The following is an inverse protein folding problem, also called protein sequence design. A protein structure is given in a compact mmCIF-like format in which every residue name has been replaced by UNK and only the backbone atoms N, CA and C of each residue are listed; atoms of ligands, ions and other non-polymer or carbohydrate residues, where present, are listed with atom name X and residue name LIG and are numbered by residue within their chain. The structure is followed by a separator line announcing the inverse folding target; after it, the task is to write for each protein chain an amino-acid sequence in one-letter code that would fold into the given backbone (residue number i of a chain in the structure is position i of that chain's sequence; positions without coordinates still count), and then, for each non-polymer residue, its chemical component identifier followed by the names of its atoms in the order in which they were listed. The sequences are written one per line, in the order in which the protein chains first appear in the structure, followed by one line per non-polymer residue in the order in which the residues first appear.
data_IF_940503352462
#
_entry.id   IF_940503352462
#
_cell.length_a   1.000
_cell.length_b   1.000
_cell.length_c   1.000
_cell.angle_alpha   90.00
_cell.angle_beta   90.00
_cell.angle_gamma   90.00
#
_symmetry.space_group_name_H-M   'P 1'
#
loop_
_entity.id
_entity.type
_entity.pdbx_description
1 polymer ?
#
# COMPACT_ATOMS: atom_id res chain seq x y z
N UNK A 1 -16.88 -8.12 -7.68
CA UNK A 1 -15.84 -6.99 -6.94
C UNK A 1 -15.04 -5.96 -8.20
N UNK A 2 -15.07 -4.55 -8.51
CA UNK A 2 -14.59 -4.05 -9.25
C UNK A 2 -13.32 -4.12 -8.86
N UNK A 3 -12.69 -3.21 -9.82
CA UNK A 3 -11.17 -3.20 -9.50
C UNK A 3 -10.55 -2.64 -8.26
N UNK A 4 -10.98 -0.95 -8.40
CA UNK A 4 -11.41 -0.57 -7.39
C UNK A 4 -12.35 -1.05 -5.91
N UNK A 5 -12.81 -1.58 -5.99
CA UNK A 5 -13.24 -2.32 -4.42
C UNK A 5 -12.07 -3.24 -4.50
N UNK A 6 -11.94 -3.79 -4.68
CA UNK A 6 -10.31 -4.52 -4.23
C UNK A 6 -9.36 -4.20 -4.00
N UNK A 7 -9.27 -2.63 -4.58
CA UNK A 7 -7.90 -2.30 -3.98
C UNK A 7 -7.79 -1.53 -2.34
N UNK A 8 -9.64 -0.85 -2.31
CA UNK A 8 -10.03 -0.85 -0.66
C UNK A 8 -9.19 -2.22 0.66
N UNK A 9 -9.11 -3.34 -0.24
CA UNK A 9 -8.48 -4.44 0.94
C UNK A 9 -7.19 -4.73 0.76
N UNK A 10 -6.54 -3.86 -0.50
CA UNK A 10 -5.06 -4.31 -0.36
C UNK A 10 -4.36 -3.72 0.87
N UNK A 11 -5.11 -2.46 1.45
CA UNK A 11 -3.98 -1.58 2.47
C UNK A 11 -4.32 -2.08 3.99
N UNK A 12 -3.38 -1.16 4.81
CA UNK A 12 -3.85 -1.72 6.20
C UNK A 12 -3.39 -0.19 6.66
N UNK A 13 -4.06 -0.04 7.99
CA UNK A 13 -3.82 1.52 8.70
C UNK A 13 -3.27 0.94 9.99
N UNK A 14 -1.80 1.41 9.63
CA UNK A 14 -0.55 0.87 11.10
C UNK A 14 -0.52 2.23 11.85
N UNK A 15 -1.03 2.01 12.99
CA UNK A 15 -0.91 2.88 14.10
C UNK A 15 0.41 2.84 15.50
N UNK A 16 1.72 3.15 15.23
CA UNK A 16 2.87 2.92 15.90
C UNK A 16 2.69 3.58 17.51
N UNK A 17 3.32 2.73 18.56
CA UNK A 17 3.07 3.55 19.15
C UNK A 17 4.17 3.64 20.05
N UNK A 18 5.45 4.48 20.26
CA UNK A 18 6.83 4.97 20.76
C UNK A 18 6.88 4.63 22.49
N UNK A 19 7.86 4.41 22.55
CA UNK A 19 8.41 4.15 24.44
C UNK A 19 7.78 5.19 25.49
N UNK A 20 8.03 6.42 24.60
CA UNK A 20 7.32 7.55 25.46
C UNK A 20 5.84 7.89 25.17
N UNK A 21 5.33 6.82 24.28
CA UNK A 21 3.87 7.06 24.37
C UNK A 21 3.31 8.28 23.30
N UNK A 22 4.32 8.36 22.03
CA UNK A 22 4.24 9.02 21.14
C UNK A 22 3.52 8.05 20.32
N UNK A 23 2.58 8.09 19.69
CA UNK A 23 1.83 7.70 18.27
C UNK A 23 1.53 8.71 17.21
N UNK A 24 2.13 8.08 16.14
CA UNK A 24 2.35 8.05 14.92
C UNK A 24 1.26 7.34 13.62
N UNK A 25 0.65 7.64 12.69
CA UNK A 25 -0.17 6.90 11.66
C UNK A 25 0.79 6.51 10.65
N UNK A 26 0.67 5.74 9.92
CA UNK A 26 1.48 5.45 8.22
C UNK A 26 0.50 4.38 7.94
N UNK A 27 0.25 4.11 6.37
CA UNK A 27 -0.24 3.22 5.58
C UNK A 27 1.02 1.76 5.38
N UNK A 28 0.01 0.67 5.03
CA UNK A 28 1.03 -0.29 5.13
C UNK A 28 0.03 -1.25 4.04
N UNK A 29 0.40 -1.91 3.01
CA UNK A 29 -0.65 -2.65 1.81
C UNK A 29 0.16 -3.75 1.95
N UNK A 30 -0.56 -5.00 1.36
CA UNK A 30 -0.62 -6.22 1.25
C UNK A 30 0.30 -6.54 0.16
N UNK A 31 1.56 -7.25 0.37
CA UNK A 31 2.13 -7.98 -1.16
C UNK A 31 2.83 -9.27 -0.92
N UNK A 32 2.30 -9.57 -1.37
CA UNK A 32 2.83 -11.29 -2.44
C UNK A 32 4.49 -11.32 -2.60
N UNK A 33 5.07 -11.41 -1.95
CA UNK A 33 6.63 -12.01 -2.38
C UNK A 33 6.44 -13.53 -2.90
N UNK A 34 6.69 -13.43 -4.25
CA UNK A 34 7.15 -14.88 -5.77
C UNK A 34 8.07 -15.73 -4.78
N UNK A 35 8.04 -17.07 -4.59
CA UNK A 35 9.16 -17.46 -3.88
C UNK A 35 9.60 -18.46 -4.94
N UNK A 36 10.24 -19.40 -4.92
CA UNK A 36 10.44 -20.75 -6.14
C UNK A 36 8.85 -21.66 -5.65
N UNK A 37 9.45 -22.57 -6.63
CA UNK A 37 7.96 -23.78 -6.58
C UNK A 37 6.47 -23.23 -6.28
N UNK A 38 6.24 -21.71 -6.66
CA UNK A 38 4.52 -21.21 -6.62
C UNK A 38 4.38 -21.03 -5.25
N UNK A 39 5.33 -21.16 -4.37
CA UNK A 39 4.72 -20.31 -3.09
C UNK A 39 4.64 -19.11 -3.12
N UNK A 40 4.24 -18.15 -2.19
CA UNK A 40 4.40 -16.74 -1.59
C UNK A 40 4.67 -16.52 -0.20
N UNK A 41 5.38 -15.75 -0.11
CA UNK A 41 5.58 -14.80 0.92
C UNK A 41 4.49 -13.44 1.45
N UNK A 42 3.43 -13.43 2.15
CA UNK A 42 2.38 -12.30 2.27
C UNK A 42 3.30 -11.97 3.36
N UNK A 43 3.03 -10.45 2.71
CA UNK A 43 4.02 -9.22 4.17
C UNK A 43 3.12 -8.00 3.78
N UNK A 44 3.03 -7.53 4.75
CA UNK A 44 2.42 -5.73 4.84
C UNK A 44 3.92 -4.63 4.51
N UNK A 45 3.69 -4.04 3.39
CA UNK A 45 4.79 -2.93 3.10
C UNK A 45 4.40 -2.04 3.35
N UNK A 46 5.59 -1.27 3.90
CA UNK A 46 5.19 0.07 4.17
C UNK A 46 6.97 1.02 4.46
N UNK A 47 7.59 2.15 4.60
CA UNK A 47 8.12 3.06 4.96
C UNK A 47 9.00 2.58 5.90
N UNK A 48 10.18 2.66 6.11
CA UNK A 48 11.19 2.41 7.41
C UNK A 48 10.92 3.79 8.68
N UNK A 49 10.74 5.11 7.71
CA UNK A 49 10.03 5.86 8.66
C UNK A 49 8.76 5.93 9.27
N UNK A 50 8.15 4.74 8.98
CA UNK A 50 6.64 4.41 9.82
C UNK A 50 6.84 3.49 10.81
N UNK A 51 7.17 3.04 10.49
CA UNK A 51 8.05 1.73 11.57
C UNK A 51 8.87 1.87 12.72
N UNK A 52 10.25 2.51 12.10
CA UNK A 52 11.10 2.93 12.67
C UNK A 52 10.90 3.89 14.28
N UNK A 53 11.67 2.77 15.31
CA UNK A 53 11.17 3.79 16.51
C UNK A 53 10.15 3.22 17.49
N UNK A 54 8.84 2.23 16.71
CA UNK A 54 7.85 2.06 17.29
C UNK A 54 7.90 0.26 18.00
N UNK A 55 7.73 0.52 19.01
CA UNK A 55 7.86 -0.09 20.16
C UNK A 55 6.27 -1.34 20.20
N UNK A 56 5.52 -0.58 19.63
CA UNK A 56 4.33 -1.52 19.59
C UNK A 56 3.67 -0.58 18.24
N UNK A 57 3.04 -1.62 17.96
CA UNK A 57 2.15 -1.41 16.02
C UNK A 57 0.95 -1.92 16.87
N UNK A 58 -0.87 -1.23 16.03
CA UNK A 58 -1.71 -1.70 15.96
C UNK A 58 -2.45 -1.80 14.86
N UNK A 59 -3.14 -2.89 14.12
CA UNK A 59 -3.62 -3.15 13.03
C UNK A 59 -5.03 -3.15 13.02
N UNK A 60 -6.20 -2.30 12.39
CA UNK A 60 -7.31 -2.84 12.06
C UNK A 60 -7.29 -3.69 11.01
N UNK A 61 -7.15 -5.31 11.14
CA UNK A 61 -7.77 -5.80 10.02
C UNK A 61 -9.27 -6.63 9.58
N UNK A 62 -9.41 -6.64 8.23
CA UNK A 62 -11.06 -7.19 8.00
C UNK A 62 -10.91 -8.33 8.01
N UNK A 63 -11.73 -9.05 8.78
CA UNK A 63 -11.46 -10.82 9.06
C UNK A 63 -13.06 -11.46 8.68
N UNK A 64 -13.26 -12.74 8.14
CA UNK A 64 -13.89 -13.25 8.03
C UNK A 64 -14.36 -14.47 9.54
N UNK A 65 -15.39 -14.16 9.58
CA UNK A 65 -15.59 -15.85 10.81
C UNK A 65 -16.25 -16.97 10.43
N UNK A 66 -14.85 -17.97 10.55
CA UNK A 66 -15.55 -19.26 9.30
C UNK A 66 -16.81 -19.90 9.54
N UNK A 67 -17.13 -19.82 11.00
CA UNK A 67 -18.26 -20.21 11.45
C UNK A 67 -20.18 -19.93 10.62
N UNK A 68 -19.72 -18.53 10.33
CA UNK A 68 -21.19 -17.73 9.69
C UNK A 68 -20.74 -17.47 8.23
N UNK A 69 -19.43 -16.80 7.91
CA UNK A 69 -18.40 -16.62 7.09
C UNK A 69 -18.92 -14.77 6.88
N UNK A 70 -19.32 -14.13 8.37
CA UNK A 70 -19.81 -12.83 8.36
C UNK A 70 -18.40 -11.93 8.54
N UNK A 71 -18.36 -10.95 7.82
CA UNK A 71 -16.80 -10.16 8.36
C UNK A 71 -17.20 -9.19 8.74
N UNK A 72 -16.19 -9.21 10.12
CA UNK A 72 -15.95 -8.39 11.15
C UNK A 72 -14.68 -7.58 11.09
N UNK A 73 -14.21 -6.95 11.56
CA UNK A 73 -13.09 -5.72 12.35
C UNK A 73 -12.45 -6.23 13.30
N UNK A 74 -10.98 -6.55 12.92
CA UNK A 74 -10.19 -7.41 14.55
C UNK A 74 -8.97 -6.03 14.82
N UNK A 75 -8.76 -5.56 15.93
CA UNK A 75 -7.41 -4.84 16.03
C UNK A 75 -6.47 -6.00 16.80
N UNK A 76 -5.17 -6.07 15.97
CA UNK A 76 -4.25 -6.84 16.41
C UNK A 76 -2.76 -5.74 16.92
N UNK A 77 -2.33 -6.01 18.31
CA UNK A 77 -1.49 -4.99 18.47
C UNK A 77 -0.20 -6.15 18.44
N UNK A 78 0.51 -5.99 17.66
CA UNK A 78 1.87 -6.27 18.22
C UNK A 78 3.29 -5.55 19.20
N UNK A 79 3.64 -6.55 20.07
CA UNK A 79 4.37 -5.87 20.95
C UNK A 79 5.74 -6.20 20.72
N UNK A 80 6.72 -5.82 21.10
CA UNK A 80 8.79 -5.92 20.42
C UNK A 80 8.46 -6.01 18.89
N UNK A 81 8.23 -4.73 18.65
CA UNK A 81 7.63 -4.29 17.34
C UNK A 81 8.38 -4.49 16.10
N UNK A 82 9.37 -3.38 16.64
CA UNK A 82 11.12 -3.28 16.52
C UNK A 82 12.06 -4.27 15.85
N UNK A 83 11.14 -5.74 16.50
CA UNK A 83 11.45 -7.14 16.02
C UNK A 83 10.73 -7.87 14.82
N UNK A 84 9.58 -7.00 14.70
CA UNK A 84 8.55 -7.97 13.62
C UNK A 84 8.88 -7.45 11.77
N UNK A 85 9.74 -6.07 11.96
CA UNK A 85 9.97 -5.74 10.27
C UNK A 85 11.53 -5.68 10.10
N UNK A 86 11.45 -5.92 8.58
CA UNK A 86 13.10 -5.70 7.96
C UNK A 86 12.70 -4.55 7.44
N UNK A 87 14.14 -3.80 7.45
CA UNK A 87 14.36 -2.62 6.22
C UNK A 87 15.21 -3.34 5.53
N UNK A 88 14.38 -2.52 4.14
CA UNK A 88 15.74 -2.27 2.77
C UNK A 88 16.57 -1.79 3.27
N UNK A 89 17.86 -2.46 2.57
CA UNK A 89 19.04 -1.90 3.12
C UNK A 89 19.78 0.09 2.80
N UNK A 90 19.31 0.33 1.65
CA UNK A 90 19.22 1.76 1.10
C UNK A 90 17.90 2.37 0.72
N UNK A 91 16.66 1.92 0.76
CA UNK A 91 15.43 2.56 0.47
C UNK A 91 15.05 2.60 1.65
N UNK A 92 14.00 3.74 1.81
CA UNK A 92 12.87 3.92 3.22
C UNK A 92 11.76 3.04 2.50
N UNK A 93 12.38 1.76 2.97
CA UNK A 93 10.99 0.27 2.87
C UNK A 93 11.47 -0.52 3.86
N UNK A 94 10.19 -1.11 4.35
CA UNK A 94 10.35 -2.20 5.56
C UNK A 94 9.10 -3.10 5.15
N UNK A 95 9.13 -4.03 5.47
CA UNK A 95 8.11 -5.74 5.49
C UNK A 95 7.97 -6.01 6.18
N UNK A 96 6.95 -6.93 6.53
CA UNK A 96 6.60 -7.24 7.70
C UNK A 96 5.38 -8.42 7.59
N UNK A 97 6.12 -9.45 8.07
CA UNK A 97 6.01 -10.79 7.51
C UNK A 97 4.31 -11.26 8.26
N UNK A 98 3.56 -11.39 7.80
CA UNK A 98 1.69 -11.61 8.23
C UNK A 98 1.64 -12.82 8.83
N UNK A 99 3.15 -13.54 9.01
CA UNK A 99 2.59 -15.05 9.36
C UNK A 99 2.03 -15.13 10.74
N UNK A 100 2.57 -14.21 11.65
CA UNK A 100 2.22 -14.51 12.89
C UNK A 100 0.29 -13.77 12.94
N UNK A 101 0.35 -12.70 12.28
CA UNK A 101 -0.80 -12.29 12.04
C UNK A 101 -2.31 -13.17 11.86
N UNK A 102 -1.55 -14.29 10.67
CA UNK A 102 -2.47 -15.26 10.56
C UNK A 102 -2.77 -16.30 11.41
N UNK A 103 -2.04 -16.35 12.19
CA UNK A 103 -1.70 -17.70 13.05
C UNK A 103 -2.75 -16.68 14.63
N UNK A 104 -2.71 -16.20 14.75
CA UNK A 104 -3.43 -15.43 16.17
C UNK A 104 -4.78 -15.22 15.22
N UNK A 105 -5.11 -14.76 14.40
CA UNK A 105 -6.61 -15.13 13.78
C UNK A 105 -6.74 -16.34 13.80
N UNK A 106 -6.48 -17.57 13.28
CA UNK A 106 -6.77 -18.48 12.90
C UNK A 106 -7.15 -19.15 14.58
N UNK A 107 -6.17 -19.31 15.70
CA UNK A 107 -6.75 -19.08 16.90
C UNK A 107 -7.89 -18.80 17.09
N UNK A 108 -8.38 -17.67 16.90
CA UNK A 108 -9.86 -17.17 17.10
C UNK A 108 -10.33 -17.38 16.54
N UNK A 109 -10.60 -18.29 15.17
CA UNK A 109 -11.54 -19.04 14.90
C UNK A 109 -11.89 -18.21 13.23
N UNK A 110 -11.05 -16.95 12.89
CA UNK A 110 -11.28 -16.26 12.49
C UNK A 110 -10.28 -16.25 10.90
N UNK A 111 -9.88 -15.71 9.70
CA UNK A 111 -9.88 -15.69 8.82
C UNK A 111 -9.48 -14.13 8.16
N UNK A 112 -8.35 -14.08 7.42
CA UNK A 112 -8.11 -12.58 7.37
C UNK A 112 -8.16 -12.44 5.90
N UNK A 113 -9.22 -11.37 6.06
CA UNK A 113 -9.30 -11.14 4.54
C UNK A 113 -8.91 -9.62 4.06
N UNK A 114 -8.07 -9.95 2.58
CA UNK A 114 -7.34 -9.12 2.30
C UNK A 114 -7.35 -9.15 0.71
N UNK A 115 -6.42 -8.29 -0.11
CA UNK A 115 -6.20 -8.17 -1.33
C UNK A 115 -4.93 -8.04 -1.57
N UNK A 116 -3.47 -9.17 -1.89
CA UNK A 116 -2.34 -9.07 -2.19
C UNK A 116 -2.25 -7.86 -3.59
N UNK A 117 -1.28 -7.03 -3.55
CA UNK A 117 -0.44 -6.67 -4.73
C UNK A 117 0.56 -8.00 -5.21
N UNK A 118 1.05 -7.90 -5.82
CA UNK A 118 2.06 -8.97 -6.90
C UNK A 118 2.62 -8.24 -7.57
N UNK A 119 4.53 -8.74 -7.52
CA UNK A 119 5.10 -8.68 -9.06
C UNK A 119 4.43 -8.36 -10.27
N UNK A 120 3.08 -9.05 -10.53
CA UNK A 120 2.67 -9.11 -11.99
C UNK A 120 1.53 -7.53 -12.34
N UNK A 121 1.36 -6.74 -11.18
CA UNK A 121 1.10 -5.71 -11.21
C UNK A 121 2.15 -4.40 -11.42
N UNK A 122 3.88 -4.55 -11.22
CA UNK A 122 4.51 -3.86 -11.13
C UNK A 122 4.73 -3.21 -12.85
N UNK A 123 4.98 -2.61 -13.51
CA UNK A 123 4.79 -2.42 -14.93
C UNK A 123 6.44 -3.02 -15.49
N UNK A 124 6.52 -3.83 -16.19
CA UNK A 124 7.52 -3.79 -17.38
C UNK A 124 8.40 -2.84 -17.90
N UNK A 125 9.42 -2.83 -18.36
CA UNK A 125 10.16 -2.22 -19.28
C UNK A 125 9.17 -1.74 -20.34
N UNK A 126 8.63 -2.72 -20.87
CA UNK A 126 7.88 -2.28 -22.11
C UNK A 126 6.47 -2.05 -22.34
N UNK A 127 5.68 -1.96 -20.60
CA UNK A 127 4.65 -1.17 -20.67
C UNK A 127 4.77 -0.08 -19.69
N UNK A 128 5.97 0.49 -19.50
CA UNK A 128 6.71 1.95 -19.05
C UNK A 128 6.49 2.33 -19.99
N UNK A 129 7.21 2.07 -21.36
CA UNK A 129 7.04 3.13 -22.49
C UNK A 129 6.04 2.88 -23.22
N UNK A 130 4.98 2.71 -23.31
CA UNK A 130 3.58 3.01 -23.63
C UNK A 130 2.99 4.33 -22.55
N UNK A 131 3.51 4.27 -21.63
CA UNK A 131 3.00 5.48 -20.30
C UNK A 131 3.06 6.71 -21.56
N UNK A 132 2.47 7.91 -21.41
CA UNK A 132 3.14 8.87 -21.59
C UNK A 132 3.26 9.90 -19.98
N UNK A 133 3.58 11.04 -20.35
CA UNK A 133 3.70 11.90 -19.24
C UNK A 133 3.34 12.28 -18.06
N UNK A 134 1.97 12.22 -18.43
CA UNK A 134 1.01 12.81 -17.50
C UNK A 134 -0.09 11.32 -17.45
N UNK A 135 0.32 10.44 -16.28
CA UNK A 135 -0.78 9.41 -16.79
C UNK A 135 -1.35 9.89 -15.01
N UNK A 136 -3.04 9.71 -14.73
CA UNK A 136 -4.47 9.61 -13.63
C UNK A 136 -3.66 8.55 -13.01
N UNK A 137 -3.62 8.99 -11.77
CA UNK A 137 -3.08 7.97 -10.17
C UNK A 137 -4.01 8.17 -9.33
N UNK A 138 -4.02 6.87 -8.39
CA UNK A 138 -5.03 6.43 -7.68
C UNK A 138 -3.76 6.12 -6.26
N UNK A 139 -3.56 7.04 -5.54
CA UNK A 139 -3.27 6.80 -3.98
C UNK A 139 -4.30 6.57 -3.28
N UNK A 140 -3.87 5.14 -2.38
CA UNK A 140 -5.31 4.60 -1.09
C UNK A 140 -3.94 4.30 -0.06
N UNK A 141 -4.63 5.15 1.17
CA UNK A 141 -4.00 4.95 2.44
C UNK A 141 -4.70 5.79 3.42
N UNK A 142 -4.24 6.17 4.19
CA UNK A 142 -4.87 6.65 5.76
C UNK A 142 -4.35 8.11 6.07
N UNK A 143 -4.54 9.68 5.26
CA UNK A 143 -3.95 10.50 5.41
C UNK A 143 -4.57 10.82 7.02
N UNK A 144 -3.84 11.91 7.78
CA UNK A 144 -3.83 12.25 8.86
C UNK A 144 -4.52 11.05 9.78
N UNK A 145 -4.68 9.98 9.69
CA UNK A 145 -5.20 8.53 10.18
C UNK A 145 -6.56 8.58 10.07
N UNK A 146 -6.90 8.92 8.66
CA UNK A 146 -8.27 9.20 8.37
C UNK A 146 -8.99 7.99 7.66
N UNK A 147 -10.15 7.30 8.05
CA UNK A 147 -10.44 6.05 7.52
C UNK A 147 -11.77 5.85 7.54
N UNK A 148 -12.44 5.60 7.17
CA UNK A 148 -14.33 5.14 7.39
C UNK A 148 -13.58 3.60 8.52
N UNK A 149 -13.70 4.26 9.47
CA UNK A 149 -14.01 3.02 10.61
C UNK A 149 -14.78 2.03 11.13
N UNK A 150 -15.81 2.50 9.99
CA UNK A 150 -17.09 1.50 10.67
C UNK A 150 -16.92 0.20 9.14
N UNK A 151 -16.81 0.89 8.30
CA UNK A 151 -16.70 -0.22 7.41
C UNK A 151 -14.83 -0.54 7.15
N UNK A 152 -13.97 -0.48 7.94
CA UNK A 152 -12.35 -0.40 7.83
C UNK A 152 -12.50 -0.04 6.30
N UNK A 153 -12.22 1.22 5.53
CA UNK A 153 -11.67 1.70 4.49
C UNK A 153 -10.56 2.16 4.76
N UNK A 154 -9.64 2.28 3.39
CA UNK A 154 -8.71 3.73 3.38
C UNK A 154 -9.65 4.58 2.41
N UNK A 155 -8.72 5.78 2.70
CA UNK A 155 -9.07 6.67 1.80
C UNK A 155 -8.36 6.83 0.32
N UNK A 156 -9.03 6.92 -0.90
CA UNK A 156 -8.68 6.79 -2.46
C UNK A 156 -8.72 8.06 -2.66
N UNK A 157 -7.37 8.53 -3.17
CA UNK A 157 -7.22 10.04 -3.86
C UNK A 157 -6.61 9.73 -4.86
N UNK A 158 -7.13 11.16 -6.08
CA UNK A 158 -6.65 10.68 -7.43
C UNK A 158 -5.85 11.88 -7.43
N UNK A 159 -4.75 11.69 -8.61
CA UNK A 159 -4.16 12.82 -8.62
C UNK A 159 -3.36 12.70 -9.92
N UNK A 160 -2.08 12.83 -10.60
CA UNK A 160 -1.30 12.63 -11.61
C UNK A 160 0.25 12.74 -11.31
N UNK A 161 1.06 12.02 -12.45
CA UNK A 161 2.79 11.45 -12.44
C UNK A 161 3.20 12.76 -12.71
N UNK A 162 4.14 13.66 -11.99
CA UNK A 162 4.46 15.23 -11.96
C UNK A 162 5.93 14.81 -13.01
N UNK A 163 6.18 13.75 -13.18
CA UNK A 163 7.27 12.86 -14.01
C UNK A 163 6.63 12.24 -14.71
N UNK A 164 7.66 12.10 -15.93
CA UNK A 164 7.49 11.15 -16.73
C UNK A 164 7.78 9.58 -15.57
N UNK A 165 6.71 8.52 -16.13
CA UNK A 165 7.10 7.29 -14.90
C UNK A 165 8.46 6.41 -15.64
N UNK A 166 8.47 6.08 -16.79
CA UNK A 166 9.83 5.39 -17.21
C UNK A 166 11.34 6.08 -16.89
N UNK A 167 10.89 7.28 -16.86
CA UNK A 167 12.17 8.22 -16.52
C UNK A 167 12.80 8.11 -14.46
N UNK A 168 14.15 7.81 -14.52
CA UNK A 168 14.08 7.80 -12.73
C UNK A 168 14.35 9.31 -12.69
N UNK A 169 13.84 9.96 -11.56
CA UNK A 169 13.62 11.15 -11.30
C UNK A 169 14.89 11.79 -10.79
N UNK A 170 15.94 12.56 -10.88
CA UNK A 170 17.30 13.11 -10.87
C UNK A 170 17.91 11.94 -10.47
N UNK A 171 18.24 10.25 -11.63
CA UNK A 171 18.74 9.56 -11.37
C UNK A 171 18.51 8.17 -10.33
N UNK A 172 17.77 9.15 -9.54
CA UNK A 172 17.12 8.01 -8.62
C UNK A 172 16.00 7.03 -8.93
N UNK A 173 16.03 5.74 -8.62
CA UNK A 173 14.48 5.23 -8.55
C UNK A 173 13.33 6.05 -7.99
N UNK A 174 13.21 6.73 -8.11
CA UNK A 174 11.66 7.49 -7.93
C UNK A 174 10.78 8.48 -9.09
N UNK A 175 9.97 8.87 -8.77
CA UNK A 175 8.92 9.64 -9.53
C UNK A 175 8.39 10.54 -8.69
N UNK A 176 8.43 11.90 -9.19
CA UNK A 176 7.06 12.78 -8.50
C UNK A 176 5.63 12.97 -9.35
N UNK A 177 4.83 13.10 -8.34
CA UNK A 177 3.29 12.82 -8.56
C UNK A 177 2.48 14.27 -7.90
N UNK A 178 1.78 14.61 -8.68
CA UNK A 178 0.68 15.56 -7.91
C UNK A 178 -0.30 15.24 -7.03
N UNK A 179 -0.40 14.78 -6.29
CA UNK A 179 -1.60 14.52 -5.45
C UNK A 179 -1.52 15.22 -3.58
N UNK A 180 -2.67 15.22 -3.19
CA UNK A 180 -2.89 15.90 -1.51
C UNK A 180 -2.20 14.88 -1.02
N UNK A 181 -1.17 15.27 -0.41
CA UNK A 181 -0.38 14.18 0.95
C UNK A 181 -0.50 14.57 2.19
N UNK A 182 -0.78 13.62 3.15
CA UNK A 182 -0.53 14.75 4.45
C UNK A 182 0.28 13.44 5.48
N UNK A 183 0.38 14.05 6.29
CA UNK A 183 1.22 13.42 7.20
C UNK A 183 0.05 11.72 7.57
N UNK A 184 1.05 10.39 7.44
CA UNK A 184 -0.30 9.48 7.23
C UNK A 184 -0.20 8.60 6.31
N UNK A 185 -0.30 9.54 5.37
CA UNK A 185 0.10 8.72 3.60
C UNK A 185 1.29 8.29 3.57
N UNK A 186 2.74 8.40 4.06
CA UNK A 186 3.46 7.52 4.22
C UNK A 186 3.51 6.07 3.77
N UNK A 187 3.71 5.26 3.12
CA UNK A 187 3.65 3.99 2.53
C UNK A 187 2.21 3.68 1.37
N UNK A 188 1.32 4.23 1.21
CA UNK A 188 0.57 4.38 0.61
C UNK A 188 0.83 3.76 -0.87
N UNK A 189 0.46 3.07 -1.84
CA UNK A 189 0.88 2.36 -2.87
C UNK A 189 0.06 3.20 -3.64
N UNK A 190 0.56 3.32 -5.01
CA UNK A 190 0.30 4.39 -6.14
C UNK A 190 0.16 3.50 -7.33
N UNK A 191 -1.13 3.39 -7.97
CA UNK A 191 -1.24 3.13 -8.90
C UNK A 191 -1.87 3.72 -10.20
N UNK A 192 -1.71 3.38 -11.26
CA UNK A 192 -2.09 3.98 -12.68
C UNK A 192 -3.56 3.11 -12.76
N UNK A 193 -4.86 2.99 -12.45
CA UNK A 193 -5.98 2.42 -12.63
C UNK A 193 -7.39 3.25 -13.72
N UNK A 194 -6.93 2.71 -14.90
CA UNK A 194 -7.89 3.28 -16.01
C UNK A 194 -8.84 2.48 -15.79
N UNK A 195 -10.07 2.81 -16.13
CA UNK A 195 -11.33 1.57 -16.65
C UNK A 195 -12.16 2.29 -17.48
N UNK A 196 -12.01 1.64 -18.91
CA UNK A 196 -12.92 2.23 -20.53
C UNK A 196 -11.93 2.73 -20.94
N UNK A 197 -11.76 4.44 -21.51
CA UNK A 197 -11.13 4.92 -22.43
C UNK A 197 -10.21 5.41 -21.71
N UNK A 198 -9.05 5.55 -22.10
CA UNK A 198 -7.59 6.11 -21.79
C UNK A 198 -7.16 6.13 -23.09
N UNK A 199 -5.65 6.93 -22.62
CA UNK A 199 -4.72 7.68 -24.00
C UNK A 199 -3.70 6.55 -23.96
N UNK A 200 -2.88 6.32 -24.50
CA UNK A 200 -1.68 5.24 -24.67
C UNK A 200 -0.69 5.97 -26.06
N UNK A 201 0.12 6.12 -25.93
CA UNK A 201 1.24 6.68 -26.57
C UNK A 201 1.39 6.04 -28.28
N UNK A 202 1.11 5.17 -28.92
CA UNK A 202 1.21 4.19 -29.89
C UNK A 202 0.15 4.38 -30.64
N UNK A 203 -1.24 4.20 -29.88
CA UNK A 203 -2.50 4.03 -30.76
C UNK A 203 -3.50 4.65 -30.27
N UNK A 204 -3.09 6.03 -29.93
CA UNK A 204 -3.65 7.33 -29.21
C UNK A 204 -4.83 7.15 -28.10
N UNK A 205 -6.39 6.23 -28.56
CA UNK A 205 -7.37 5.90 -27.36
C UNK A 205 -7.28 4.59 -27.68
N UNK A 206 -6.95 4.10 -26.13
CA UNK A 206 -7.42 2.26 -25.74
C UNK A 206 -8.89 2.43 -24.72
N UNK A 207 -9.39 1.24 -25.04
CA UNK A 207 -10.36 0.90 -24.59
C UNK A 207 -10.04 -0.74 -23.85
N UNK A 208 -10.49 -0.23 -22.39
CA UNK A 208 -10.32 -1.27 -21.54
C UNK A 208 -10.16 -1.15 -20.45
N UNK A 209 -9.13 -2.31 -19.87
CA UNK A 209 -9.09 -2.01 -17.93
C UNK A 209 -7.19 -1.98 -17.85
N UNK A 210 -6.69 -1.45 -17.20
CA UNK A 210 -5.23 -1.11 -16.97
C UNK A 210 -4.99 -0.60 -15.40
N UNK A 211 -3.98 -1.53 -15.00
CA UNK A 211 -4.16 -1.32 -13.17
C UNK A 211 -2.32 -1.82 -13.22
N UNK A 212 -1.43 -0.06 -12.81
CA UNK A 212 -0.41 -0.87 -12.61
C UNK A 212 -0.05 -0.04 -11.36
N UNK A 213 0.98 -1.06 -10.49
CA UNK A 213 1.26 -0.53 -9.36
C UNK A 213 2.63 0.12 -9.72
N UNK A 214 2.81 1.69 -9.51
CA UNK A 214 3.79 2.45 -10.04
C UNK A 214 4.88 2.26 -8.88
N UNK A 215 4.60 2.67 -7.01
CA UNK A 215 5.23 2.27 -6.39
C UNK A 215 4.63 2.89 -5.23
N UNK A 216 5.46 3.90 -3.61
CA UNK A 216 5.04 3.48 -2.93
C UNK A 216 5.38 5.40 -2.62
N UNK A 217 4.42 6.01 -1.78
CA UNK A 217 4.64 7.38 -1.05
C UNK A 217 5.56 7.44 -0.14
N UNK A 218 6.75 8.05 0.09
CA UNK A 218 7.75 7.94 0.76
C UNK A 218 7.98 9.14 1.89
N UNK A 219 7.90 10.38 0.69
CA UNK A 219 8.04 11.56 1.23
C UNK A 219 6.79 13.03 0.42
N UNK A 220 6.98 13.65 0.79
CA UNK A 220 6.13 14.83 0.34
C UNK A 220 7.09 16.44 0.57
N UNK A 221 6.98 16.86 -0.42
CA UNK A 221 7.59 18.49 -0.48
C UNK A 221 6.87 19.34 0.90
N UNK A 222 8.08 19.36 1.43
CA UNK A 222 7.65 20.60 2.95
C UNK A 222 7.94 21.81 2.23
N UNK A 223 6.70 22.53 1.90
CA UNK A 223 6.74 23.89 1.76
C UNK A 223 6.92 24.56 3.40
N UNK A 224 8.50 25.24 3.49
CA UNK A 224 8.24 26.15 4.43
C UNK A 224 7.93 27.03 4.16
N UNK A 225 7.04 27.59 4.34
CA UNK A 225 6.51 29.15 4.80
C UNK A 225 6.92 30.20 5.59
#
# INVERSE_FOLDING_TARGET
MSISEKICYSTVRIECIQDNNTRSTGTGFFFDFSMDKGSCIPCIVTNKHVVEKASKAKFVLTCILKQTGITHHETITITDFEKSWLGHPTADLAIIPIAVIINILKNKGKELYYVSISEELIPTPTQLDELTAIEDIIMVGYPDGLWDSFNNKPIMRKGITATHPKHDFNKEKQLLIDASCFPGSSGSPIFILNEGIFNGEKCGINIGKRIYFLGILYAGTLHMV
#
